data_IF_058728760684
#
_entry.id   IF_058728760684
#
_cell.length_a   1.000
_cell.length_b   1.000
_cell.length_c   1.000
_cell.angle_alpha   90.00
_cell.angle_beta   90.00
_cell.angle_gamma   90.00
#
_symmetry.space_group_name_H-M   'P 1'
#
loop_
_entity.id
_entity.type
_entity.pdbx_description
1 polymer ?
#
# COMPACT_ATOMS: atom_id res chain seq x y z
N UNK A 1 -15.09 -24.06 14.65
CA UNK A 1 -14.87 -23.14 14.25
C UNK A 1 -13.52 -23.15 13.58
N UNK A 2 -13.40 -23.48 12.19
CA UNK A 2 -12.18 -23.05 11.44
C UNK A 2 -11.53 -21.97 11.65
N UNK A 3 -10.29 -21.85 12.04
CA UNK A 3 -9.62 -20.59 12.30
C UNK A 3 -9.41 -19.84 11.56
N UNK A 4 -9.85 -18.46 10.82
CA UNK A 4 -10.04 -17.71 9.81
C UNK A 4 -8.43 -17.76 9.76
N UNK A 5 -7.42 -18.56 8.28
CA UNK A 5 -6.26 -18.24 8.44
C UNK A 5 -5.94 -16.74 8.02
N UNK A 6 -4.84 -16.22 8.53
CA UNK A 6 -4.83 -14.33 8.21
C UNK A 6 -4.35 -14.45 6.68
N UNK A 7 -4.41 -13.32 6.10
CA UNK A 7 -4.53 -13.41 4.54
C UNK A 7 -3.06 -12.72 4.81
N UNK A 8 -2.22 -12.13 5.82
CA UNK A 8 -0.74 -11.49 6.15
C UNK A 8 -0.14 -11.92 7.20
N UNK A 9 0.81 -12.48 7.37
CA UNK A 9 0.90 -12.93 8.91
C UNK A 9 2.66 -12.66 9.07
N UNK A 10 3.42 -11.79 10.04
CA UNK A 10 4.52 -11.40 9.97
C UNK A 10 4.85 -12.19 11.57
N UNK A 11 5.82 -12.76 11.59
CA UNK A 11 6.63 -13.24 12.84
C UNK A 11 7.92 -12.77 12.67
N UNK A 12 8.45 -12.42 14.01
CA UNK A 12 9.41 -12.17 14.21
C UNK A 12 10.24 -11.34 13.09
N UNK A 13 9.93 -10.43 12.45
CA UNK A 13 10.71 -9.76 10.93
C UNK A 13 11.19 -8.85 11.71
N UNK A 14 12.92 -9.03 11.24
CA UNK A 14 13.49 -8.13 11.67
C UNK A 14 14.27 -7.81 10.24
N UNK A 15 14.71 -6.11 10.24
CA UNK A 15 15.01 -5.69 8.71
C UNK A 15 15.97 -4.74 9.59
N UNK A 16 17.39 -4.29 8.85
CA UNK A 16 18.30 -3.86 9.58
C UNK A 16 19.55 -2.97 8.09
N UNK A 17 19.31 -1.97 8.35
CA UNK A 17 20.30 -1.15 7.56
C UNK A 17 21.86 -1.01 8.15
N UNK A 18 22.89 -1.86 7.24
CA UNK A 18 24.33 -2.43 7.46
C UNK A 18 24.95 -0.50 6.82
N UNK A 19 25.29 0.14 8.01
CA UNK A 19 26.01 1.35 7.70
C UNK A 19 27.47 1.87 7.95
N UNK A 20 27.84 2.57 6.81
CA UNK A 20 29.44 2.96 7.64
C UNK A 20 29.61 2.78 9.74
N UNK A 21 28.65 3.85 9.73
CA UNK A 21 28.59 3.97 11.42
C UNK A 21 27.63 2.88 12.01
N UNK A 22 27.83 1.71 11.79
CA UNK A 22 27.28 0.73 11.96
C UNK A 22 26.15 0.08 11.45
N UNK A 23 25.15 -0.73 12.53
CA UNK A 23 24.22 -1.26 12.10
C UNK A 23 22.85 -0.83 12.40
N UNK A 24 21.74 -0.41 11.91
CA UNK A 24 20.56 0.00 12.23
C UNK A 24 19.50 -0.23 12.50
N UNK A 25 19.00 -1.06 13.65
CA UNK A 25 17.90 -2.25 13.67
C UNK A 25 16.06 -1.36 12.95
N UNK A 26 16.05 -1.00 12.00
CA UNK A 26 14.66 -0.46 11.75
C UNK A 26 13.54 -1.45 11.83
N UNK A 27 13.57 -2.59 12.19
CA UNK A 27 12.53 -3.38 12.31
C UNK A 27 13.25 -4.11 13.40
N UNK A 28 13.12 -4.83 14.43
CA UNK A 28 13.73 -5.85 15.23
C UNK A 28 12.60 -6.55 15.82
N UNK A 29 12.09 -7.75 15.53
CA UNK A 29 11.27 -8.80 15.96
C UNK A 29 9.57 -8.35 15.98
N UNK A 30 9.17 -7.60 15.01
CA UNK A 30 8.20 -7.46 14.65
C UNK A 30 7.03 -8.22 14.21
N UNK A 31 5.91 -8.68 15.17
CA UNK A 31 5.06 -9.56 14.90
C UNK A 31 3.44 -9.29 14.99
N UNK A 32 2.51 -9.32 14.01
CA UNK A 32 1.23 -9.27 14.10
C UNK A 32 0.55 -9.97 12.88
N UNK A 33 -0.88 -10.31 12.68
CA UNK A 33 -0.99 -10.85 11.52
C UNK A 33 -2.34 -9.56 11.18
N UNK A 34 -3.07 -10.13 9.65
CA UNK A 34 -4.15 -9.24 9.32
C UNK A 34 -4.69 -10.29 8.49
N UNK A 35 -6.47 -10.10 8.90
CA UNK A 35 -7.44 -11.30 8.28
C UNK A 35 -8.00 -10.67 7.26
N UNK A 36 -8.82 -11.44 6.18
CA UNK A 36 -9.19 -10.72 4.89
C UNK A 36 -10.07 -9.97 5.35
N UNK A 37 -10.32 -8.65 4.68
CA UNK A 37 -11.02 -7.52 4.96
C UNK A 37 -11.08 -6.96 5.94
N UNK A 38 -9.88 -7.08 7.15
CA UNK A 38 -9.67 -6.45 8.00
C UNK A 38 -9.19 -4.94 7.89
N UNK A 39 -8.91 -4.16 8.39
CA UNK A 39 -8.22 -2.78 8.87
C UNK A 39 -7.38 -2.67 9.90
N UNK A 40 -5.92 -2.91 9.42
CA UNK A 40 -5.32 -2.68 10.72
C UNK A 40 -4.34 -1.52 10.85
N UNK A 41 -4.20 -0.59 11.85
CA UNK A 41 -3.62 0.19 11.49
C UNK A 41 -1.80 0.06 12.44
N UNK A 42 -0.70 0.62 11.84
CA UNK A 42 0.50 0.43 12.11
C UNK A 42 0.51 2.11 12.80
N UNK A 43 0.55 2.22 14.19
CA UNK A 43 0.88 3.84 14.58
C UNK A 43 1.96 3.84 15.36
N UNK A 44 3.13 4.63 15.51
CA UNK A 44 3.93 5.22 16.38
C UNK A 44 4.51 6.66 15.52
N UNK A 45 6.06 6.95 16.31
CA UNK A 45 6.22 8.31 16.04
C UNK A 45 7.31 8.01 14.35
N UNK A 46 7.67 8.92 14.04
CA UNK A 46 8.69 9.22 12.76
C UNK A 46 10.01 8.62 13.36
N UNK A 47 10.71 7.36 11.82
CA UNK A 47 11.59 6.44 12.12
C UNK A 47 11.43 5.51 13.39
N UNK A 48 10.19 4.90 13.86
CA UNK A 48 9.85 4.13 14.92
C UNK A 48 9.85 2.57 13.78
N UNK A 49 10.19 2.80 11.98
CA UNK A 49 10.32 1.37 11.39
C UNK A 49 9.04 0.94 10.69
N UNK A 50 7.78 1.99 10.92
CA UNK A 50 6.58 1.42 9.89
C UNK A 50 6.42 1.42 8.60
N UNK A 51 7.38 2.25 7.93
CA UNK A 51 7.21 2.08 6.71
C UNK A 51 8.31 0.89 6.44
N UNK A 52 9.11 1.01 6.88
CA UNK A 52 10.42 0.06 6.72
C UNK A 52 9.62 -1.52 6.96
N UNK A 53 8.82 -1.98 7.60
CA UNK A 53 7.80 -2.70 7.59
C UNK A 53 7.05 -3.21 6.36
N UNK A 54 6.25 -2.30 5.81
CA UNK A 54 5.30 -2.33 5.04
C UNK A 54 6.51 -2.30 3.57
N UNK A 55 7.99 -1.34 3.61
CA UNK A 55 8.74 -1.98 1.97
C UNK A 55 8.93 -3.23 2.72
N UNK A 56 9.60 -3.99 3.94
CA UNK A 56 10.03 -5.30 3.66
C UNK A 56 8.82 -6.08 3.45
N UNK A 57 7.56 -5.96 4.25
CA UNK A 57 6.41 -7.06 3.23
C UNK A 57 6.10 -6.66 1.47
N UNK A 58 6.69 -5.34 0.86
CA UNK A 58 6.78 -5.35 -0.50
C UNK A 58 7.81 -6.31 -1.07
N UNK A 59 9.00 -6.33 -0.40
CA UNK A 59 10.42 -6.98 -0.64
C UNK A 59 10.77 -5.67 -1.06
N UNK A 60 11.03 -4.52 -0.88
CA UNK A 60 11.31 -3.29 -1.60
C UNK A 60 12.51 -2.62 -0.72
N UNK A 61 12.71 -3.40 0.01
CA UNK A 61 14.22 -2.98 0.72
C UNK A 61 15.13 -2.46 0.69
N UNK A 62 15.78 -0.95 -0.48
CA UNK A 62 16.94 -1.07 -0.70
C UNK A 62 17.89 -1.37 -0.14
N UNK A 63 19.20 -1.53 -0.73
CA UNK A 63 20.36 -1.38 0.00
C UNK A 63 20.82 0.32 0.37
N UNK A 64 21.62 0.09 1.79
CA UNK A 64 22.02 -0.77 2.41
C UNK A 64 21.59 -1.82 3.62
N UNK A 65 19.96 -1.66 3.51
CA UNK A 65 19.05 -2.38 4.12
C UNK A 65 18.81 -3.70 3.64
N UNK A 66 18.43 -4.62 4.55
CA UNK A 66 17.73 -5.96 4.34
C UNK A 66 17.27 -6.62 5.27
N UNK A 67 16.43 -7.64 5.02
CA UNK A 67 15.15 -8.25 5.82
C UNK A 67 16.53 -9.63 6.15
N UNK A 68 16.86 -9.39 7.79
CA UNK A 68 18.13 -10.11 8.36
C UNK A 68 16.99 -11.41 8.94
N UNK A 69 15.80 -11.15 9.44
CA UNK A 69 15.08 -12.40 10.00
C UNK A 69 13.79 -12.62 10.22
N UNK A 70 13.20 -13.76 10.36
CA UNK A 70 11.81 -13.96 10.83
C UNK A 70 11.00 -14.28 9.34
N UNK A 71 9.54 -14.26 9.38
CA UNK A 71 8.85 -14.29 8.41
C UNK A 71 7.73 -13.48 7.60
N UNK A 72 7.59 -13.85 6.86
CA UNK A 72 6.45 -12.68 6.28
C UNK A 72 5.46 -13.68 5.20
N UNK A 73 4.45 -14.63 5.93
CA UNK A 73 3.31 -15.37 5.28
C UNK A 73 2.34 -14.45 4.38
N UNK A 74 2.09 -14.64 3.12
CA UNK A 74 0.69 -13.88 2.41
C UNK A 74 0.10 -15.31 2.09
N UNK A 75 -0.78 -15.60 2.68
CA UNK A 75 -1.92 -16.88 2.18
C UNK A 75 -1.41 -17.71 2.32
N UNK A 76 0.07 -18.16 3.21
CA UNK A 76 -0.03 -18.96 3.67
C UNK A 76 1.47 -19.61 2.76
N UNK A 77 2.03 -18.53 1.96
CA UNK A 77 3.22 -18.53 1.30
C UNK A 77 4.32 -17.90 1.93
N UNK A 78 5.52 -18.22 1.98
CA UNK A 78 6.67 -17.11 2.63
C UNK A 78 7.08 -16.09 1.81
N UNK A 79 6.80 -14.78 1.59
CA UNK A 79 7.31 -13.82 0.79
C UNK A 79 8.52 -13.78 0.71
N UNK A 80 9.10 -14.25 1.68
CA UNK A 80 10.93 -13.91 2.37
C UNK A 80 11.76 -14.70 1.27
N UNK A 81 10.87 -15.97 1.15
CA UNK A 81 11.71 -17.10 0.34
C UNK A 81 11.42 -17.33 -1.39
N UNK A 82 10.22 -15.75 -2.00
CA UNK A 82 10.11 -15.80 -3.00
C UNK A 82 11.29 -14.81 -3.66
N UNK A 83 11.13 -15.89 -5.27
CA UNK A 83 12.40 -15.38 -6.73
C UNK A 83 11.62 -13.89 -6.59
N UNK A 84 12.66 -12.88 -7.38
CA UNK A 84 12.29 -11.55 -8.05
C UNK A 84 10.96 -12.04 -9.09
N UNK A 85 10.39 -12.62 -9.67
CA UNK A 85 9.22 -13.07 -10.57
C UNK A 85 8.13 -13.44 -9.87
N UNK A 86 8.19 -14.22 -8.60
CA UNK A 86 7.05 -14.24 -7.74
C UNK A 86 6.82 -12.91 -6.98
N UNK A 87 7.57 -12.18 -7.10
CA UNK A 87 7.46 -11.29 -5.90
C UNK A 87 6.91 -10.21 -7.09
N UNK A 88 7.37 -9.84 -8.38
CA UNK A 88 7.15 -8.99 -8.98
C UNK A 88 5.44 -9.16 -9.73
N UNK A 89 5.36 -10.59 -9.97
CA UNK A 89 3.72 -10.80 -9.71
C UNK A 89 2.65 -10.83 -8.74
N UNK A 90 3.24 -10.88 -7.85
CA UNK A 90 2.55 -10.23 -6.54
C UNK A 90 2.00 -8.57 -6.40
N UNK A 91 3.17 -8.00 -6.51
CA UNK A 91 3.16 -6.54 -6.72
C UNK A 91 1.94 -6.01 -7.43
N UNK A 92 1.40 -5.04 -7.00
CA UNK A 92 0.46 -4.15 -7.86
C UNK A 92 -1.03 -5.36 -7.89
N UNK A 93 -0.98 -6.44 -7.68
CA UNK A 93 -1.55 -7.37 -8.51
C UNK A 93 -2.38 -7.89 -7.02
N UNK A 94 -1.49 -8.61 -5.83
CA UNK A 94 -2.39 -9.54 -4.94
C UNK A 94 -1.79 -8.50 -3.78
N UNK A 95 -0.73 -7.78 -4.29
CA UNK A 95 -0.68 -6.90 -2.77
C UNK A 95 -0.28 -5.37 -3.30
N UNK A 96 -1.01 -4.34 -2.85
CA UNK A 96 -0.66 -3.37 -3.53
C UNK A 96 -0.38 -1.95 -2.42
N UNK A 97 0.52 -0.99 -2.94
CA UNK A 97 1.11 -0.04 -2.12
C UNK A 97 0.97 1.23 -2.39
N UNK A 98 0.40 2.19 -1.32
CA UNK A 98 0.38 3.40 -1.61
C UNK A 98 1.05 4.49 -0.97
N UNK A 99 2.07 4.88 -1.46
CA UNK A 99 2.81 5.44 -1.00
C UNK A 99 2.78 7.47 -0.20
N UNK A 100 3.69 7.39 0.68
CA UNK A 100 3.64 8.82 1.26
C UNK A 100 3.34 9.70 0.60
N UNK A 101 4.46 10.30 -0.88
CA UNK A 101 4.32 10.97 -1.77
C UNK A 101 3.65 10.21 -3.27
N UNK A 102 2.39 10.58 -3.55
CA UNK A 102 1.89 10.32 -4.61
C UNK A 102 2.67 10.35 -5.90
N UNK A 103 3.88 11.08 -6.02
CA UNK A 103 4.98 11.48 -6.73
C UNK A 103 6.03 10.15 -7.08
N UNK A 104 5.74 9.57 -5.93
CA UNK A 104 6.75 8.06 -6.13
C UNK A 104 5.86 6.82 -7.23
N UNK A 105 4.45 7.29 -6.97
CA UNK A 105 4.13 6.03 -7.90
C UNK A 105 3.76 6.75 -9.16
N UNK A 106 3.67 8.15 -9.27
CA UNK A 106 3.27 8.49 -10.88
C UNK A 106 4.23 9.05 -11.28
N UNK A 107 4.90 8.65 -12.96
CA UNK A 107 5.53 9.52 -13.25
C UNK A 107 5.27 10.41 -13.69
N UNK A 108 5.65 12.06 -13.69
CA UNK A 108 5.29 13.26 -14.45
C UNK A 108 5.50 13.47 -15.91
N UNK A 109 6.24 12.16 -16.76
CA UNK A 109 6.23 13.23 -18.15
C UNK A 109 5.14 11.88 -18.92
N UNK A 110 4.64 11.07 -18.08
CA UNK A 110 2.97 10.65 -18.64
C UNK A 110 1.99 10.86 -18.64
N UNK A 111 0.84 10.27 -19.10
CA UNK A 111 -0.34 10.31 -18.99
C UNK A 111 -0.66 9.84 -17.97
N UNK A 112 -1.62 10.08 -17.34
CA UNK A 112 -2.45 9.17 -16.48
C UNK A 112 -3.10 7.58 -16.83
N UNK A 113 -3.84 8.04 -18.19
CA UNK A 113 -4.01 6.71 -18.77
C UNK A 113 -3.24 5.57 -19.13
N UNK A 114 -1.92 6.31 -19.51
CA UNK A 114 -0.63 5.25 -19.95
C UNK A 114 -0.52 4.71 -18.71
N UNK A 115 -0.01 5.63 -17.44
CA UNK A 115 0.44 4.60 -16.37
C UNK A 115 -0.87 3.81 -16.03
N UNK A 116 -2.20 3.96 -16.14
CA UNK A 116 -3.41 3.08 -15.10
C UNK A 116 -2.80 1.56 -15.89
N UNK A 117 -2.97 1.88 -17.67
CA UNK A 117 -3.30 1.21 -18.47
C UNK A 117 -2.22 -0.11 -18.67
N UNK A 118 -0.77 0.47 -18.38
CA UNK A 118 0.42 -0.04 -18.23
C UNK A 118 0.59 -1.47 -17.11
N UNK A 119 -0.05 -0.26 -15.92
CA UNK A 119 -0.80 -1.54 -14.59
C UNK A 119 -1.33 -2.24 -14.51
N UNK A 120 -2.50 -2.34 -15.47
CA UNK A 120 -3.31 -3.42 -15.91
C UNK A 120 -2.81 -4.80 -16.51
N UNK A 121 -1.99 -3.99 -17.57
CA UNK A 121 -1.17 -4.71 -18.53
C UNK A 121 -0.20 -5.77 -18.07
N UNK A 122 0.42 -4.76 -17.31
CA UNK A 122 1.65 -5.99 -16.28
C UNK A 122 1.12 -7.10 -15.89
N UNK A 123 -0.11 -7.04 -15.34
CA UNK A 123 -0.97 -8.76 -14.76
C UNK A 123 -1.76 -9.13 -15.71
N UNK A 124 -2.36 -8.43 -16.77
CA UNK A 124 -3.23 -9.17 -17.89
C UNK A 124 -2.87 -8.97 -19.19
N UNK A 125 -1.95 -9.36 -19.62
CA UNK A 125 -1.23 -9.72 -20.69
C UNK A 125 -2.52 -9.61 -22.18
N UNK A 126 -3.79 -10.47 -22.01
CA UNK A 126 -4.49 -10.37 -23.00
C UNK A 126 -6.06 -9.68 -22.97
N UNK A 127 -5.82 -8.62 -22.07
CA UNK A 127 -6.75 -7.40 -22.08
C UNK A 127 -6.77 -6.42 -23.17
N UNK A 128 -7.63 -6.65 -23.81
CA UNK A 128 -7.42 -5.24 -24.73
C UNK A 128 -7.60 -3.76 -24.19
N UNK A 129 -6.82 -3.09 -25.46
CA UNK A 129 -6.45 -1.61 -24.96
C UNK A 129 -8.05 -0.97 -24.37
N UNK A 130 -8.77 -1.12 -25.03
CA UNK A 130 -10.11 -0.05 -24.96
C UNK A 130 -10.64 -1.01 -23.20
N UNK A 131 -10.47 -1.95 -23.62
CA UNK A 131 -11.31 -2.61 -21.92
C UNK A 131 -9.81 -1.74 -20.97
N UNK A 132 -8.97 -2.28 -21.06
CA UNK A 132 -7.70 -1.70 -20.18
C UNK A 132 -8.52 -0.34 -19.70
N UNK A 133 -8.40 0.57 -20.69
CA UNK A 133 -8.69 2.03 -20.98
C UNK A 133 -10.16 2.17 -19.93
N UNK A 134 -11.30 1.57 -20.27
CA UNK A 134 -12.57 1.61 -19.33
C UNK A 134 -12.39 1.27 -18.20
N UNK A 135 -11.41 0.22 -17.72
CA UNK A 135 -11.22 0.01 -15.99
C UNK A 135 -10.65 1.17 -15.90
N UNK A 136 -9.85 1.63 -16.31
CA UNK A 136 -8.68 3.15 -15.28
C UNK A 136 -9.61 4.16 -15.18
N UNK A 137 -10.48 4.34 -16.67
CA UNK A 137 -11.18 5.23 -16.35
C UNK A 137 -12.86 5.16 -15.00
N UNK A 138 -13.19 3.92 -14.67
CA UNK A 138 -14.29 3.43 -14.09
C UNK A 138 -13.34 3.66 -12.61
N UNK A 139 -12.27 3.48 -12.28
CA UNK A 139 -11.34 3.31 -11.19
C UNK A 139 -11.43 4.98 -10.99
N UNK A 140 -10.91 5.87 -11.70
CA UNK A 140 -10.62 7.27 -11.26
C UNK A 140 -12.27 7.42 -11.04
N UNK A 141 -13.35 7.41 -11.72
CA UNK A 141 -14.33 7.36 -10.91
C UNK A 141 -14.89 7.08 -9.86
N UNK A 142 -14.67 5.38 -9.64
CA UNK A 142 -14.35 4.98 -7.55
C UNK A 142 -13.63 6.18 -7.20
N UNK A 143 -13.21 6.63 -6.97
CA UNK A 143 -12.40 7.33 -5.91
C UNK A 143 -12.51 8.75 -6.40
N UNK A 144 -13.77 9.25 -6.85
CA UNK A 144 -13.98 11.05 -6.78
C UNK A 144 -13.09 11.70 -7.84
N UNK A 145 -12.75 11.26 -8.70
CA UNK A 145 -12.38 12.49 -9.67
C UNK A 145 -13.46 12.32 -10.68
N UNK A 146 -13.69 13.44 -10.79
CA UNK A 146 -14.58 14.13 -11.66
C UNK A 146 -14.21 14.29 -12.99
N UNK A 147 -15.35 13.92 -14.11
CA UNK A 147 -14.84 13.85 -15.62
C UNK A 147 -13.86 12.86 -15.73
N UNK A 148 -13.55 11.66 -15.68
CA UNK A 148 -12.25 10.83 -15.76
C UNK A 148 -12.00 10.42 -16.99
N UNK A 149 -12.39 10.61 -18.10
CA UNK A 149 -12.75 10.41 -19.65
C UNK A 149 -11.67 11.61 -19.78
N UNK A 150 -11.90 12.93 -19.42
CA UNK A 150 -10.68 13.83 -20.05
C UNK A 150 -9.75 13.95 -18.90
N UNK A 151 -9.65 13.98 -17.70
CA UNK A 151 -8.43 13.90 -16.20
C UNK A 151 -8.07 12.45 -17.04
N UNK A 152 -8.02 11.34 -17.69
CA UNK A 152 -6.87 10.43 -18.36
C UNK A 152 -6.32 10.67 -19.24
N UNK A 153 -6.78 11.72 -20.06
CA UNK A 153 -5.49 12.53 -21.32
C UNK A 153 -4.58 13.39 -20.18
N UNK A 154 -4.54 14.10 -18.97
CA UNK A 154 -3.71 14.98 -18.36
C UNK A 154 -2.67 14.20 -17.68
N UNK A 155 -1.67 14.94 -17.27
CA UNK A 155 -0.08 14.55 -17.04
C UNK A 155 -0.60 14.91 -15.11
N UNK A 156 0.26 14.21 -14.14
CA UNK A 156 0.48 14.45 -12.68
C UNK A 156 0.12 15.82 -12.54
N UNK A 157 1.05 16.78 -12.99
CA UNK A 157 1.44 18.05 -12.76
C UNK A 157 0.05 18.67 -12.85
N UNK A 158 -1.03 18.41 -13.92
CA UNK A 158 -2.26 19.07 -13.96
C UNK A 158 -3.10 18.56 -12.81
N UNK A 159 -2.65 17.88 -11.77
CA UNK A 159 -3.87 17.58 -10.93
C UNK A 159 -3.29 18.22 -9.42
N UNK A 160 -4.32 18.79 -8.79
CA UNK A 160 -4.07 19.01 -7.35
C UNK A 160 -3.59 18.28 -6.28
N UNK A 161 -2.73 18.21 -5.42
CA UNK A 161 -2.40 16.96 -4.56
C UNK A 161 -3.38 15.93 -3.92
N UNK A 162 -4.41 16.28 -3.56
CA UNK A 162 -5.69 15.46 -3.35
C UNK A 162 -6.29 14.63 -4.41
N UNK A 163 -6.05 15.19 -5.62
CA UNK A 163 -5.89 14.18 -7.04
C UNK A 163 -5.29 13.74 -7.72
N UNK A 164 -3.73 13.93 -7.05
CA UNK A 164 -2.77 12.71 -7.17
C UNK A 164 -3.03 11.76 -6.14
N UNK A 165 -3.12 12.01 -5.07
CA UNK A 165 -3.34 10.68 -3.98
C UNK A 165 -4.34 10.02 -4.76
N UNK A 166 -5.58 10.66 -4.90
CA UNK A 166 -6.92 9.39 -5.77
C UNK A 166 -6.68 9.08 -6.91
N UNK A 167 -5.75 9.46 -7.31
CA UNK A 167 -5.28 8.30 -8.68
C UNK A 167 -3.94 7.35 -8.37
N UNK A 168 -3.06 7.70 -7.18
CA UNK A 168 -2.60 7.12 -6.69
C UNK A 168 -2.96 5.47 -6.17
N UNK A 169 -4.52 5.84 -5.43
CA UNK A 169 -5.46 4.72 -4.65
C UNK A 169 -6.26 3.98 -5.98
N UNK A 170 -6.40 5.17 -6.94
CA UNK A 170 -7.44 4.11 -7.97
C UNK A 170 -6.19 3.20 -8.93
N UNK A 171 -4.93 3.30 -9.15
CA UNK A 171 -3.62 2.35 -9.32
C UNK A 171 -3.87 1.12 -8.57
N UNK A 172 -3.60 1.87 -7.06
CA UNK A 172 -3.49 0.96 -6.13
C UNK A 172 -4.52 -0.55 -6.07
N UNK A 173 -5.49 -0.14 -6.86
CA UNK A 173 -7.11 -0.93 -6.43
C UNK A 173 -7.44 -1.19 -7.72
N UNK A 174 -6.59 -1.10 -8.93
CA UNK A 174 -6.93 -1.22 -10.51
C UNK A 174 -7.14 -3.05 -10.14
N UNK A 175 -6.01 -3.74 -10.02
CA UNK A 175 -5.90 -5.24 -10.06
C UNK A 175 -6.69 -5.77 -9.07
N UNK A 176 -7.86 -5.16 -7.93
CA UNK A 176 -8.53 -6.04 -6.60
C UNK A 176 -7.32 -6.81 -5.73
N UNK A 177 -6.77 -6.14 -5.45
CA UNK A 177 -5.71 -6.00 -4.39
C UNK A 177 -6.15 -7.23 -3.03
N UNK A 178 -6.00 -8.44 -2.86
CA UNK A 178 -6.39 -9.23 -1.36
C UNK A 178 -5.64 -8.13 -0.12
N UNK A 179 -4.82 -6.83 -0.41
CA UNK A 179 -3.92 -6.22 0.72
C UNK A 179 -3.56 -5.35 0.26
N UNK A 180 -3.96 -3.81 0.84
CA UNK A 180 -3.60 -3.00 0.38
C UNK A 180 -2.71 -2.16 1.59
N UNK A 181 -1.13 -1.92 1.37
CA UNK A 181 -0.09 -1.17 2.69
C UNK A 181 -0.57 0.20 1.93
N UNK A 182 -0.92 1.24 2.78
CA UNK A 182 -1.31 2.29 2.66
C UNK A 182 -0.17 3.31 3.70
N UNK A 183 0.90 3.87 3.16
CA UNK A 183 1.88 4.35 3.70
C UNK A 183 1.51 6.12 3.91
N UNK A 184 1.19 6.53 4.91
CA UNK A 184 0.69 7.94 5.52
C UNK A 184 0.16 8.53 4.11
N UNK A 185 -0.94 7.97 3.97
CA UNK A 185 -1.46 8.33 2.32
C UNK A 185 -2.03 9.49 2.69
N UNK A 186 -2.22 9.93 3.96
CA UNK A 186 -3.34 12.14 3.78
C UNK A 186 -2.19 12.75 4.19
N UNK A 187 -0.98 12.50 4.95
CA UNK A 187 0.21 13.09 5.42
C UNK A 187 0.11 14.64 4.76
N UNK A 188 0.13 14.68 3.43
CA UNK A 188 0.38 15.99 2.39
C UNK A 188 -1.02 16.26 2.11
N UNK A 189 -1.77 16.27 2.61
CA UNK A 189 -3.26 16.59 2.17
C UNK A 189 -3.83 17.57 3.18
N UNK A 190 -4.94 18.50 3.03
CA UNK A 190 -5.86 19.75 3.94
C UNK A 190 -6.72 18.29 4.68
N UNK A 191 -7.04 18.78 5.60
CA UNK A 191 -8.06 18.07 6.47
C UNK A 191 -9.33 17.89 5.95
N UNK A 192 -9.61 18.59 5.04
CA UNK A 192 -11.10 18.33 3.82
C UNK A 192 -10.96 16.90 3.10
N UNK A 193 -9.60 17.52 2.59
CA UNK A 193 -9.54 16.52 1.93
C UNK A 193 -8.88 15.25 2.04
N UNK A 194 -8.10 14.65 3.47
CA UNK A 194 -8.18 13.70 4.22
C UNK A 194 -9.20 12.95 4.79
N UNK A 195 -10.35 13.89 5.36
CA UNK A 195 -11.49 13.48 5.72
C UNK A 195 -12.19 12.42 4.46
N UNK A 196 -11.99 13.16 3.22
CA UNK A 196 -12.94 12.36 1.84
C UNK A 196 -12.07 10.55 1.55
N UNK A 197 -11.19 11.11 1.33
CA UNK A 197 -9.88 10.60 0.83
C UNK A 197 -9.75 9.05 1.77
N UNK A 198 -10.01 8.86 2.88
CA UNK A 198 -10.05 8.34 4.22
C UNK A 198 -11.40 7.41 3.87
N UNK A 199 -12.46 8.20 3.79
CA UNK A 199 -13.88 7.87 4.20
C UNK A 199 -13.98 6.42 2.29
N UNK A 200 -13.50 7.58 0.92
CA UNK A 200 -13.84 6.33 -0.11
C UNK A 200 -12.40 5.45 -0.02
N UNK A 201 -11.46 5.66 0.63
CA UNK A 201 -10.49 3.77 0.80
C UNK A 201 -11.54 2.68 2.01
N UNK A 202 -11.54 3.17 3.20
CA UNK A 202 -13.01 2.25 3.72
C UNK A 202 -13.82 1.67 2.80
N UNK A 203 -14.78 2.86 1.93
CA UNK A 203 -16.17 2.36 0.91
C UNK A 203 -15.08 1.38 0.49
N UNK A 204 -14.38 1.49 -0.48
CA UNK A 204 -13.55 0.88 -1.58
C UNK A 204 -13.37 -0.54 -1.23
N UNK A 205 -12.64 -0.54 0.05
CA UNK A 205 -12.20 -1.91 0.87
C UNK A 205 -13.33 -2.78 1.49
N UNK A 206 -14.25 -2.06 1.89
CA UNK A 206 -15.43 -2.74 2.47
C UNK A 206 -16.36 -3.50 1.19
N UNK A 207 -16.50 -3.10 0.42
CA UNK A 207 -16.82 -3.48 -1.28
C UNK A 207 -16.10 -4.37 -1.93
N UNK A 208 -14.86 -4.30 -1.63
CA UNK A 208 -13.53 -5.03 -2.32
C UNK A 208 -13.32 -6.91 -1.61
N UNK A 209 -13.67 -6.46 -0.42
CA UNK A 209 -12.76 -7.18 0.97
C UNK A 209 -11.54 -7.00 1.09
N UNK A 210 -11.26 -6.09 0.47
CA UNK A 210 -9.30 -5.77 0.31
C UNK A 210 -9.04 -5.61 2.03
N UNK A 211 -7.82 -6.22 2.52
CA UNK A 211 -7.23 -6.06 3.94
C UNK A 211 -6.33 -4.70 3.39
N UNK A 212 -6.24 -3.97 4.52
CA UNK A 212 -5.64 -2.56 4.78
C UNK A 212 -4.74 -2.53 6.01
N UNK A 213 -3.40 -2.60 6.01
CA UNK A 213 -2.46 -1.76 6.61
C UNK A 213 -2.26 -0.99 6.51
N UNK A 214 -2.72 -0.03 7.33
CA UNK A 214 -2.76 1.58 7.40
C UNK A 214 -2.02 2.31 8.59
N UNK A 215 -0.69 2.59 7.60
CA UNK A 215 0.59 3.28 8.54
C UNK A 215 0.70 4.60 8.44
N UNK A 216 0.58 5.14 9.43
CA UNK A 216 0.36 6.89 10.37
C UNK A 216 1.12 6.97 11.62
N UNK A 217 0.97 8.26 11.81
CA UNK A 217 1.60 8.84 13.01
C UNK A 217 0.85 9.30 13.69
N UNK A 218 -0.52 9.69 12.85
CA UNK A 218 -1.86 10.30 13.66
C UNK A 218 -2.79 8.71 14.20
N UNK A 219 -2.74 9.18 15.58
CA UNK A 219 -3.97 7.74 16.29
C UNK A 219 -4.99 8.41 15.86
N UNK A 220 -5.71 9.50 15.70
CA UNK A 220 -6.86 10.48 15.80
C UNK A 220 -7.59 9.57 14.24
N UNK A 221 -6.73 9.26 13.29
CA UNK A 221 -7.18 8.69 12.36
C UNK A 221 -7.77 7.38 12.19
N UNK A 222 -6.57 6.65 12.91
CA UNK A 222 -6.83 5.06 12.67
C UNK A 222 -7.49 4.91 13.51
N UNK A 223 -8.02 5.56 14.95
CA UNK A 223 -8.95 5.19 15.98
C UNK A 223 -10.26 5.20 15.10
N UNK A 224 -10.55 6.13 13.68
CA UNK A 224 -11.63 6.22 12.96
C UNK A 224 -11.57 5.23 12.01
N UNK A 225 -10.78 4.23 11.52
CA UNK A 225 -10.94 3.17 11.00
C UNK A 225 -10.30 2.14 10.71
N UNK A 226 -9.52 1.82 12.04
CA UNK A 226 -9.37 0.54 11.78
C UNK A 226 -9.92 -0.63 12.86
N UNK A 227 -9.63 -1.80 12.56
CA UNK A 227 -10.52 -2.75 13.15
C UNK A 227 -9.21 -3.10 14.74
N UNK A 228 -8.51 -2.69 14.46
CA UNK A 228 -7.35 -3.40 15.40
C UNK A 228 -6.01 -2.31 15.18
N UNK A 229 -5.39 -1.80 16.42
CA UNK A 229 -3.69 -0.90 15.87
C UNK A 229 -2.69 -1.78 16.42
N UNK A 230 -1.67 -1.59 16.07
CA UNK A 230 -0.28 -2.02 16.67
C UNK A 230 0.11 -0.97 16.87
N UNK A 231 0.87 -0.58 18.10
CA UNK A 231 1.69 0.42 18.54
C UNK A 231 3.08 0.16 18.16
N UNK A 232 3.80 0.82 17.23
CA UNK A 232 4.93 0.43 17.19
C UNK A 232 6.23 1.73 17.42
N UNK A 233 7.05 1.29 18.38
CA UNK A 233 7.87 2.19 18.92
C UNK A 233 9.32 1.41 18.81
N UNK A 234 10.95 1.91 18.37
CA UNK A 234 12.07 1.93 18.08
C UNK A 234 12.13 0.35 17.45
N UNK A 235 11.33 0.27 16.52
CA UNK A 235 11.69 -1.06 15.34
C UNK A 235 10.91 -2.42 16.28
N UNK A 236 9.59 -2.07 17.23
CA UNK A 236 9.24 -3.43 17.44
C UNK A 236 7.81 -2.88 17.84
N UNK A 237 6.85 -3.69 17.08
CA UNK A 237 5.47 -3.82 17.99
C UNK A 237 5.47 -3.82 20.00
N UNK A 238 4.76 -2.46 20.49
CA UNK A 238 4.95 -3.02 22.24
C UNK A 238 3.15 -3.17 22.65
N UNK A 239 2.50 -2.55 21.78
CA UNK A 239 1.10 -2.68 22.00
C UNK A 239 0.34 -3.19 20.52
#
# INVERSE_FOLDING_TARGET
>A
MDAVKPILQIENLQTHFFTKAGIVKAVDGVSFDINAGEVVGLVGESGSGKSITGFSVMGLVDAPGKVVGGRIMFKGEDIAAMSPQQLQSLRGNRISMIFQDPMMTLNPVLRVETQMVEAIKAHDSMISKSEARARARDALGLVGISAPEERMRAYPHQFSGGMRQRVSIAIAMLNRPDLIIADEPTTALDVTIQGQVIHEMQRLCEVTKTALLWITHDLAVVAGIADRICVMYAGRVVE
#
